data_IF_521549914036
#
_entry.id   IF_521549914036
#
_cell.length_a   1.000
_cell.length_b   1.000
_cell.length_c   1.000
_cell.angle_alpha   90.00
_cell.angle_beta   90.00
_cell.angle_gamma   90.00
#
_symmetry.space_group_name_H-M   'P 1'
#
loop_
_entity.id
_entity.type
_entity.pdbx_description
1 polymer ?
#
# COMPACT_ATOMS: atom_id res chain seq x y z
N UNK A 1 0.63 35.20 13.62
CA UNK A 1 -0.85 34.90 14.95
C UNK A 1 -2.02 35.29 14.35
N UNK A 2 -3.01 34.17 13.90
CA UNK A 2 -4.18 34.49 12.90
C UNK A 2 -5.14 34.97 13.64
N UNK A 3 -5.44 36.00 12.99
CA UNK A 3 -7.04 36.36 14.27
C UNK A 3 -8.03 35.93 14.94
N UNK A 4 -7.95 34.67 14.12
CA UNK A 4 -8.91 33.41 14.78
C UNK A 4 -8.52 32.48 15.68
N UNK A 5 -7.44 32.92 15.67
CA UNK A 5 -6.62 32.12 16.80
C UNK A 5 -6.42 32.80 18.18
N UNK A 6 -6.93 34.05 18.24
CA UNK A 6 -6.59 35.09 18.92
C UNK A 6 -8.01 35.26 19.69
N UNK A 7 -9.05 35.06 18.68
CA UNK A 7 -10.85 35.54 18.87
C UNK A 7 -10.64 33.92 19.76
N UNK A 8 -10.25 32.80 19.28
CA UNK A 8 -10.44 31.62 20.27
C UNK A 8 -10.11 31.62 21.36
N UNK A 9 -8.44 31.82 21.48
CA UNK A 9 -7.70 32.15 22.77
C UNK A 9 -8.51 32.94 23.87
N UNK A 10 -8.85 34.22 23.40
CA UNK A 10 -9.66 34.93 24.36
C UNK A 10 -11.15 34.66 24.63
N UNK A 11 -11.20 33.78 24.02
CA UNK A 11 -13.09 32.62 24.65
C UNK A 11 -12.74 31.71 25.56
N UNK A 12 -11.62 31.03 25.54
CA UNK A 12 -11.06 29.69 26.22
C UNK A 12 -10.56 30.74 27.27
N UNK A 13 -9.90 31.87 27.14
CA UNK A 13 -9.49 32.88 28.84
C UNK A 13 -10.77 33.19 29.11
N UNK A 14 -11.38 33.40 28.86
CA UNK A 14 -13.20 33.89 29.17
C UNK A 14 -13.44 35.24 29.33
N UNK A 15 -12.55 35.63 27.86
CA UNK A 15 -12.58 37.27 27.67
C UNK A 15 -13.51 37.00 26.67
N UNK A 16 -14.62 38.39 26.27
CA UNK A 16 -15.79 38.21 25.52
C UNK A 16 -15.62 39.15 24.52
N UNK A 17 -14.84 39.06 23.62
CA UNK A 17 -14.46 39.61 22.21
C UNK A 17 -15.79 40.15 21.63
N UNK A 18 -15.51 41.14 20.68
CA UNK A 18 -16.54 42.29 19.90
C UNK A 18 -16.33 41.86 18.43
N UNK A 19 -17.38 41.81 17.52
CA UNK A 19 -17.51 41.19 16.60
C UNK A 19 -18.49 40.49 16.01
N UNK A 20 -18.61 40.38 14.91
CA UNK A 20 -19.23 39.41 14.23
C UNK A 20 -18.91 38.23 14.18
N UNK A 21 -17.71 37.84 13.76
CA UNK A 21 -16.44 36.48 14.01
C UNK A 21 -17.25 36.02 15.60
N UNK A 22 -16.57 36.80 16.29
CA UNK A 22 -16.94 36.59 18.15
C UNK A 22 -18.13 36.22 18.26
N UNK A 23 -19.27 36.89 17.52
CA UNK A 23 -20.56 35.87 18.23
C UNK A 23 -20.46 34.62 17.11
N UNK A 24 -20.46 34.67 16.30
CA UNK A 24 -20.66 32.70 15.84
C UNK A 24 -19.46 32.17 16.21
N UNK A 25 -18.37 32.42 16.82
CA UNK A 25 -17.90 31.49 17.96
C UNK A 25 -18.65 31.18 18.80
N UNK A 26 -18.89 32.20 19.46
CA UNK A 26 -19.71 32.22 20.68
C UNK A 26 -21.01 31.30 20.69
N UNK A 27 -21.28 31.07 19.94
CA UNK A 27 -22.51 30.40 19.38
C UNK A 27 -22.18 28.49 19.73
N UNK A 28 -20.65 28.55 18.74
CA UNK A 28 -20.02 27.52 19.11
C UNK A 28 -19.51 26.96 20.02
N UNK A 29 -19.04 27.70 20.83
CA UNK A 29 -18.78 27.68 22.24
C UNK A 29 -19.94 27.15 23.40
N UNK A 30 -20.82 27.92 22.63
CA UNK A 30 -21.97 27.78 24.07
C UNK A 30 -22.82 26.48 23.50
N UNK A 31 -22.46 26.14 22.21
CA UNK A 31 -23.03 24.18 21.78
C UNK A 31 -22.12 23.59 22.76
N UNK A 32 -20.83 23.71 22.36
CA UNK A 32 -19.82 22.59 22.47
C UNK A 32 -19.61 22.76 24.36
N UNK A 33 -20.28 23.66 25.39
CA UNK A 33 -20.36 23.78 26.38
C UNK A 33 -21.94 22.68 26.92
N UNK A 34 -22.99 22.42 26.39
CA UNK A 34 -23.79 21.57 26.43
C UNK A 34 -23.54 19.97 26.11
N UNK A 35 -23.06 19.68 27.48
CA UNK A 35 -22.88 17.99 27.51
C UNK A 35 -24.12 17.32 26.36
N UNK A 36 -23.50 16.69 25.63
CA UNK A 36 -24.28 16.17 24.75
C UNK A 36 -25.78 14.92 25.44
N UNK A 37 -26.52 15.09 25.57
CA UNK A 37 -27.37 14.50 26.27
C UNK A 37 -27.57 12.90 25.35
N UNK A 38 -26.88 12.48 24.89
CA UNK A 38 -26.60 11.23 23.86
C UNK A 38 -26.29 9.95 25.06
N UNK A 39 -26.45 9.34 25.23
CA UNK A 39 -25.49 7.90 26.16
C UNK A 39 -24.78 7.09 25.00
N UNK A 40 -23.81 7.43 25.03
CA UNK A 40 -22.69 6.40 24.42
C UNK A 40 -23.32 4.82 24.25
N UNK A 41 -23.37 4.03 23.49
CA UNK A 41 -23.21 2.48 23.02
C UNK A 41 -22.25 1.99 24.58
N UNK A 42 -22.48 1.29 25.25
CA UNK A 42 -21.40 1.02 25.86
C UNK A 42 -19.95 0.22 25.00
N UNK A 43 -20.40 -0.41 23.85
CA UNK A 43 -19.87 -1.13 22.79
C UNK A 43 -19.29 -0.14 21.53
N UNK A 44 -19.87 1.56 22.09
CA UNK A 44 -18.66 2.37 21.04
C UNK A 44 -17.44 2.49 20.59
N UNK A 45 -16.88 2.92 22.04
CA UNK A 45 -15.27 2.63 22.45
C UNK A 45 -14.92 1.29 22.01
N UNK A 46 -14.80 0.21 21.92
CA UNK A 46 -14.75 -1.11 21.61
C UNK A 46 -14.54 -1.04 19.88
N UNK A 47 -15.88 -0.88 19.41
CA UNK A 47 -16.29 -0.52 17.98
C UNK A 47 -15.10 0.55 17.29
N UNK A 48 -15.02 1.54 17.93
CA UNK A 48 -13.70 2.50 17.27
C UNK A 48 -12.84 2.01 17.28
N UNK A 49 -12.55 1.60 18.69
CA UNK A 49 -10.65 0.96 18.50
C UNK A 49 -10.64 -0.25 17.89
N UNK A 50 -11.52 -1.45 17.68
CA UNK A 50 -11.44 -2.25 16.81
C UNK A 50 -11.32 -1.77 15.65
N UNK A 51 -12.10 -0.69 14.89
CA UNK A 51 -12.03 -0.17 13.43
C UNK A 51 -10.75 0.60 13.59
N UNK A 52 -9.80 1.66 14.07
CA UNK A 52 -8.84 2.02 13.90
C UNK A 52 -7.87 0.98 14.06
N UNK A 53 -8.03 -0.39 14.72
CA UNK A 53 -7.32 -1.26 14.13
C UNK A 53 -6.93 -1.60 13.29
N UNK A 54 -8.39 -2.69 12.58
CA UNK A 54 -8.30 -3.01 11.28
C UNK A 54 -7.08 -2.35 10.64
N UNK A 55 -6.41 -2.97 10.02
CA UNK A 55 -5.38 -2.91 9.04
C UNK A 55 -6.43 -2.37 7.38
N UNK A 56 -5.74 -1.38 7.44
CA UNK A 56 -6.86 -0.50 5.91
C UNK A 56 -7.08 -1.54 5.22
N UNK A 57 -8.12 -2.15 4.31
CA UNK A 57 -8.59 -3.39 3.23
C UNK A 57 -7.52 -2.34 2.29
N UNK A 58 -7.10 -2.53 1.94
CA UNK A 58 -6.05 -1.92 1.00
C UNK A 58 -5.90 -2.90 -0.36
N UNK A 59 -6.76 -2.85 -1.56
CA UNK A 59 -6.58 -3.76 -3.03
C UNK A 59 -4.99 -3.65 -3.05
N UNK A 60 -4.74 -5.21 -3.10
CA UNK A 60 -3.21 -5.69 -3.62
C UNK A 60 -3.48 -5.85 -4.97
N UNK A 61 -2.80 -4.02 -5.37
CA UNK A 61 -2.60 -3.75 -7.01
C UNK A 61 -1.78 -4.95 -7.57
N UNK A 62 -1.10 -5.13 -7.00
CA UNK A 62 0.31 -5.75 -7.23
C UNK A 62 -0.07 -7.09 -7.74
N UNK A 63 -1.12 -8.06 -6.50
CA UNK A 63 -1.56 -9.37 -7.49
C UNK A 63 -2.59 -8.96 -8.85
N UNK A 64 -3.08 -7.94 -8.61
CA UNK A 64 -4.57 -7.24 -9.94
C UNK A 64 -3.73 -7.09 -10.72
N UNK A 65 -2.28 -6.52 -11.04
CA UNK A 65 -1.41 -6.67 -12.00
C UNK A 65 -0.71 -7.50 -12.51
N UNK A 66 -0.41 -8.31 -12.15
CA UNK A 66 0.19 -9.97 -11.87
C UNK A 66 -0.61 -10.78 -12.41
N UNK A 67 -2.20 -10.91 -12.07
CA UNK A 67 -2.72 -12.03 -12.49
C UNK A 67 -3.41 -11.68 -13.85
N UNK A 68 -3.78 -10.12 -13.83
CA UNK A 68 -4.21 -9.40 -15.43
C UNK A 68 -3.05 -9.70 -16.60
N UNK A 69 -1.88 -9.40 -16.20
CA UNK A 69 -0.77 -9.57 -17.31
C UNK A 69 -0.57 -10.70 -17.30
N UNK A 70 -0.60 -11.62 -16.74
CA UNK A 70 -0.63 -13.25 -16.84
C UNK A 70 -1.25 -13.71 -17.90
N UNK A 71 -3.08 -13.22 -17.65
CA UNK A 71 -3.94 -13.68 -18.29
C UNK A 71 -4.00 -13.18 -19.85
N UNK A 72 -3.44 -11.78 -20.14
CA UNK A 72 -3.15 -11.25 -21.12
C UNK A 72 -1.85 -11.52 -22.05
N UNK A 73 -0.91 -12.08 -21.41
CA UNK A 73 -0.09 -13.08 -21.91
C UNK A 73 -0.47 -13.91 -22.70
N UNK A 74 -1.41 -15.14 -22.14
CA UNK A 74 -1.74 -16.05 -22.68
C UNK A 74 -2.60 -15.94 -23.66
N UNK A 75 -3.63 -15.04 -23.64
CA UNK A 75 -4.39 -14.32 -24.26
C UNK A 75 -3.61 -14.27 -25.59
N UNK A 76 -2.74 -13.10 -25.73
CA UNK A 76 -1.96 -12.98 -26.59
C UNK A 76 -1.08 -13.90 -27.11
N UNK A 77 -0.39 -15.17 -26.43
CA UNK A 77 0.24 -15.80 -26.64
C UNK A 77 -0.63 -17.19 -28.07
N UNK A 78 -2.00 -17.66 -27.22
CA UNK A 78 -3.00 -18.39 -27.81
C UNK A 78 -3.50 -17.72 -29.21
N UNK A 79 -3.29 -16.76 -29.29
CA UNK A 79 -3.77 -15.29 -30.57
C UNK A 79 -2.57 -15.29 -31.86
N UNK A 80 -1.65 -15.55 -31.18
CA UNK A 80 -0.60 -15.58 -31.90
C UNK A 80 -0.63 -16.76 -32.80
N UNK A 81 -0.74 -17.64 -31.73
CA UNK A 81 -0.24 -18.92 -32.47
C UNK A 81 -1.33 -19.41 -33.71
N UNK A 82 -2.72 -18.33 -33.25
CA UNK A 82 -3.73 -19.18 -34.26
C UNK A 82 -3.81 -18.41 -35.45
N UNK A 83 -3.45 -16.81 -35.12
CA UNK A 83 -2.83 -16.09 -36.63
C UNK A 83 -2.17 -16.69 -37.53
N UNK A 84 -0.60 -16.72 -36.64
CA UNK A 84 0.34 -17.20 -37.15
C UNK A 84 0.69 -18.49 -38.01
N UNK A 85 -0.42 -19.07 -37.76
CA UNK A 85 -0.18 -21.24 -38.12
C UNK A 85 0.92 -20.96 -38.12
N UNK A 86 1.67 -20.97 -36.79
CA UNK A 86 2.60 -21.74 -36.39
C UNK A 86 2.93 -23.39 -36.35
N UNK A 87 3.53 -23.61 -37.54
CA UNK A 87 4.13 -25.11 -37.12
C UNK A 87 5.24 -25.06 -35.57
N UNK A 88 5.21 -25.75 -34.63
CA UNK A 88 6.50 -25.84 -33.92
C UNK A 88 7.68 -26.38 -34.25
N UNK A 89 7.89 -25.29 -35.66
CA UNK A 89 9.42 -26.18 -36.21
C UNK A 89 10.17 -25.93 -35.34
N UNK A 90 10.73 -27.47 -35.46
CA UNK A 90 12.00 -27.07 -34.18
C UNK A 90 13.39 -26.45 -34.45
N UNK A 91 13.21 -25.49 -35.66
CA UNK A 91 14.14 -24.80 -36.23
C UNK A 91 14.37 -24.05 -34.83
N UNK A 92 13.22 -23.16 -34.19
CA UNK A 92 13.78 -22.18 -33.34
C UNK A 92 14.37 -23.39 -32.36
N UNK A 93 14.36 -24.14 -31.82
CA UNK A 93 15.59 -25.16 -30.87
C UNK A 93 16.29 -25.29 -31.84
N UNK A 94 16.60 -25.40 -32.71
CA UNK A 94 18.03 -25.74 -33.19
C UNK A 94 18.64 -24.55 -33.50
N UNK A 95 18.07 -23.21 -32.99
CA UNK A 95 18.93 -21.54 -32.53
C UNK A 95 19.48 -22.18 -30.96
N UNK A 96 18.45 -22.63 -30.29
CA UNK A 96 18.75 -22.78 -29.12
C UNK A 96 20.08 -23.59 -29.02
N UNK A 97 20.27 -25.05 -29.46
CA UNK A 97 20.96 -25.75 -29.32
C UNK A 97 22.32 -25.62 -29.94
N UNK A 98 22.82 -24.39 -30.95
CA UNK A 98 24.11 -23.32 -30.77
C UNK A 98 24.35 -22.58 -29.47
N UNK A 99 23.17 -22.25 -29.01
CA UNK A 99 23.50 -21.06 -27.95
C UNK A 99 23.38 -22.03 -26.52
N UNK A 100 23.22 -23.54 -26.27
CA UNK A 100 22.75 -24.38 -25.02
C UNK A 100 23.61 -23.95 -24.08
N UNK A 101 25.15 -23.26 -24.38
CA UNK A 101 26.18 -23.47 -23.76
C UNK A 101 25.89 -22.00 -22.85
N UNK A 102 25.06 -20.86 -23.58
CA UNK A 102 24.98 -19.82 -23.16
C UNK A 102 24.06 -19.50 -22.11
N UNK A 103 22.95 -20.46 -22.15
CA UNK A 103 21.60 -20.67 -21.42
C UNK A 103 21.79 -21.66 -19.94
N UNK A 104 22.70 -22.65 -19.99
CA UNK A 104 22.86 -23.25 -19.00
C UNK A 104 23.87 -22.36 -18.32
N UNK A 105 24.50 -21.52 -18.97
CA UNK A 105 25.67 -20.76 -18.31
C UNK A 105 24.88 -19.48 -17.47
N UNK A 106 24.09 -18.95 -18.36
CA UNK A 106 22.95 -18.18 -17.66
C UNK A 106 22.17 -18.67 -16.31
N UNK A 107 21.25 -19.79 -16.49
CA UNK A 107 20.81 -20.52 -15.59
C UNK A 107 21.83 -20.85 -14.26
N UNK A 108 23.25 -21.19 -14.53
CA UNK A 108 24.12 -21.39 -13.06
C UNK A 108 24.09 -20.58 -12.50
N UNK A 109 24.92 -19.04 -13.56
CA UNK A 109 25.19 -17.58 -12.88
C UNK A 109 24.02 -17.40 -11.96
N UNK A 110 22.85 -17.58 -12.39
CA UNK A 110 21.64 -16.97 -11.78
C UNK A 110 21.41 -17.79 -10.25
N UNK A 111 21.41 -19.01 -10.50
CA UNK A 111 21.61 -19.90 -9.42
C UNK A 111 22.51 -19.11 -8.47
N UNK A 112 23.96 -19.67 -9.26
CA UNK A 112 24.96 -18.85 -8.30
C UNK A 112 24.99 -17.20 -7.71
N UNK A 113 24.58 -16.41 -7.97
CA UNK A 113 24.19 -15.38 -7.43
C UNK A 113 22.79 -15.53 -6.12
N UNK A 114 21.92 -16.16 -6.37
CA UNK A 114 21.33 -16.45 -5.75
C UNK A 114 21.72 -17.22 -4.51
N UNK A 115 22.37 -18.26 -4.68
CA UNK A 115 22.94 -18.87 -3.54
C UNK A 115 24.06 -17.95 -2.69
N UNK A 116 24.69 -17.24 -3.26
CA UNK A 116 25.93 -16.39 -2.49
C UNK A 116 24.62 -15.25 -2.04
N UNK A 117 23.74 -14.40 -2.31
CA UNK A 117 22.57 -13.78 -2.01
C UNK A 117 22.02 -14.60 -0.56
N UNK A 118 21.96 -15.40 -0.67
CA UNK A 118 21.37 -16.19 0.52
C UNK A 118 22.78 -16.82 1.97
N UNK A 119 23.58 -16.87 1.47
CA UNK A 119 25.06 -16.83 1.97
C UNK A 119 25.38 -15.86 3.11
N UNK A 120 25.23 -14.62 1.91
CA UNK A 120 25.99 -13.22 2.22
C UNK A 120 25.00 -12.53 3.55
N UNK A 121 23.54 -12.87 3.04
CA UNK A 121 22.18 -12.48 3.64
C UNK A 121 22.34 -12.88 5.51
N UNK A 122 22.23 -14.49 5.58
CA UNK A 122 22.52 -15.60 6.35
C UNK A 122 23.38 -15.28 7.18
N UNK A 123 25.02 -14.38 6.88
CA UNK A 123 26.28 -14.20 7.48
C UNK A 123 25.43 -12.39 8.49
N UNK A 124 24.96 -11.92 7.57
CA UNK A 124 24.37 -10.87 8.49
C UNK A 124 23.51 -11.11 9.20
N UNK A 125 22.29 -12.00 9.21
CA UNK A 125 21.62 -12.54 10.48
C UNK A 125 22.17 -12.90 11.82
N UNK A 126 23.07 -13.59 11.28
CA UNK A 126 23.74 -14.29 12.73
C UNK A 126 24.69 -13.26 13.51
N UNK A 127 24.53 -12.26 13.04
CA UNK A 127 26.00 -11.24 13.88
C UNK A 127 24.88 -10.01 14.34
N UNK A 128 23.33 -10.23 14.84
CA UNK A 128 22.40 -9.43 14.94
C UNK A 128 22.08 -10.36 16.38
N UNK A 129 22.89 -10.88 17.34
CA UNK A 129 21.95 -12.21 18.47
C UNK A 129 23.24 -12.14 19.40
N UNK A 130 24.32 -11.66 19.18
CA UNK A 130 25.34 -11.42 20.62
C UNK A 130 25.72 -9.51 20.99
#
# INVERSE_FOLDING_TARGET
MNIDELIQKQMEEGSNPSGVDAEAYRVVFNSLKKEPAYKLSPDFASRVAARAHAPAKTFDWDKFFLIGGMVLFLAVLVYAIAVTQFTFSAGVFRFFESYSTLFVFGTVFIVALHLLEKKLLGHISTGNNR
#
